data_IF_755668702754
#
_entry.id   IF_755668702754
#
_cell.length_a   1.000
_cell.length_b   1.000
_cell.length_c   1.000
_cell.angle_alpha   90.00
_cell.angle_beta   90.00
_cell.angle_gamma   90.00
#
_symmetry.space_group_name_H-M   'P 1'
#
loop_
_entity.id
_entity.type
_entity.pdbx_description
1 polymer ?
#
# COMPACT_ATOMS: atom_id res chain seq x y z
N UNK A 1 -29.84 15.06 8.40
CA UNK A 1 -28.30 14.56 8.52
C UNK A 1 -28.02 13.09 7.73
N UNK A 2 -27.60 13.38 6.80
CA UNK A 2 -27.36 11.95 5.97
C UNK A 2 -26.23 11.22 6.37
N UNK A 3 -26.04 9.88 6.76
CA UNK A 3 -25.31 9.10 7.32
C UNK A 3 -24.47 9.23 6.39
N UNK A 4 -22.73 9.60 7.31
CA UNK A 4 -21.51 9.59 6.57
C UNK A 4 -20.91 8.25 6.11
N UNK A 5 -20.95 7.64 4.87
CA UNK A 5 -20.63 6.94 4.20
C UNK A 5 -19.19 6.73 4.59
N UNK A 6 -18.58 5.97 5.34
CA UNK A 6 -17.32 6.25 5.98
C UNK A 6 -16.62 5.59 4.51
N UNK A 7 -15.58 6.64 3.92
CA UNK A 7 -15.07 6.57 3.12
C UNK A 7 -14.20 4.99 3.51
N UNK A 8 -14.25 3.95 2.20
CA UNK A 8 -13.47 2.88 2.47
C UNK A 8 -12.09 3.27 2.38
N UNK A 9 -10.86 3.74 3.63
CA UNK A 9 -9.81 4.24 3.40
C UNK A 9 -8.72 2.91 3.28
N UNK A 10 -9.17 1.51 2.78
CA UNK A 10 -8.21 0.57 2.55
C UNK A 10 -8.48 0.73 1.14
N UNK A 11 -7.72 1.10 0.42
CA UNK A 11 -7.54 0.78 -0.52
C UNK A 11 -5.97 0.32 -0.88
N UNK A 12 -5.23 -0.18 -0.45
CA UNK A 12 -3.98 -0.62 0.29
C UNK A 12 -3.77 -1.66 1.45
N UNK A 13 -3.25 -2.26 1.25
CA UNK A 13 -2.98 -3.56 2.10
C UNK A 13 -1.97 -3.26 3.31
N UNK A 14 -2.80 -3.31 4.82
CA UNK A 14 -2.71 -2.72 6.16
C UNK A 14 -0.93 -3.18 6.56
N UNK A 15 -1.26 -4.50 6.26
CA UNK A 15 -0.26 -5.41 6.50
C UNK A 15 1.12 -4.84 6.35
N UNK A 16 1.48 -4.61 4.76
CA UNK A 16 2.49 -4.25 3.86
C UNK A 16 2.57 -2.67 4.23
N UNK A 17 1.64 -1.93 4.48
CA UNK A 17 1.82 -0.59 5.44
C UNK A 17 2.49 -0.48 6.25
N UNK A 18 1.94 -1.49 7.15
CA UNK A 18 2.99 -1.86 8.70
C UNK A 18 4.21 -2.12 8.81
N UNK A 19 4.22 -3.06 7.64
CA UNK A 19 5.99 -3.71 7.28
C UNK A 19 6.94 -2.41 7.01
N UNK A 20 6.23 -1.66 6.08
CA UNK A 20 7.16 -0.46 5.41
C UNK A 20 7.04 0.45 6.93
N UNK A 21 5.99 0.58 7.71
CA UNK A 21 6.51 1.89 8.25
C UNK A 21 7.60 1.62 9.44
N UNK A 22 7.57 0.03 9.95
CA UNK A 22 8.73 -0.47 10.66
C UNK A 22 10.05 -0.15 10.20
N UNK A 23 9.99 -0.62 9.15
CA UNK A 23 11.33 -0.79 7.80
C UNK A 23 11.77 0.56 7.75
N UNK A 24 11.02 1.16 7.76
CA UNK A 24 11.22 3.02 6.72
C UNK A 24 11.73 4.01 7.54
N UNK A 25 10.92 4.02 9.39
CA UNK A 25 10.63 4.72 10.02
C UNK A 25 9.71 5.94 9.94
N UNK A 26 8.58 5.66 8.80
CA UNK A 26 7.77 6.86 8.16
C UNK A 26 6.56 6.43 9.14
N UNK A 27 5.56 7.80 9.52
CA UNK A 27 4.55 7.52 9.22
C UNK A 27 3.63 7.18 8.26
N UNK A 28 2.79 6.00 9.11
CA UNK A 28 1.81 5.45 8.10
C UNK A 28 0.88 6.17 6.81
N UNK A 29 0.99 7.57 6.99
CA UNK A 29 0.39 9.09 6.51
C UNK A 29 1.53 9.12 5.01
N UNK A 30 2.53 9.35 5.36
CA UNK A 30 3.54 9.09 4.93
C UNK A 30 3.63 8.25 3.71
N UNK A 31 3.82 6.82 4.24
CA UNK A 31 3.51 5.52 3.41
C UNK A 31 2.68 5.44 2.43
N UNK A 32 1.48 5.68 2.79
CA UNK A 32 0.65 5.61 1.81
C UNK A 32 0.19 7.03 0.43
N UNK A 33 0.88 8.45 0.96
CA UNK A 33 1.43 9.51 0.23
C UNK A 33 2.08 9.00 -0.91
N UNK A 34 3.45 8.02 -0.13
CA UNK A 34 4.47 7.58 -1.49
C UNK A 34 3.56 6.47 -2.25
N UNK A 35 2.96 5.32 -2.27
CA UNK A 35 2.35 4.35 -2.96
C UNK A 35 1.05 4.79 -3.64
N UNK A 36 0.65 6.38 -3.29
CA UNK A 36 -0.12 6.65 -3.90
C UNK A 36 0.02 7.63 -5.00
N UNK A 37 1.59 8.18 -4.95
CA UNK A 37 2.40 8.35 -6.08
C UNK A 37 1.95 10.25 -5.52
N UNK A 38 1.68 10.53 -4.47
CA UNK A 38 1.51 12.05 -4.23
C UNK A 38 3.32 12.56 -4.07
N UNK A 39 3.79 11.56 -3.87
CA UNK A 39 5.15 12.19 -2.75
C UNK A 39 6.28 11.54 -4.48
N UNK A 40 7.38 12.05 -4.99
CA UNK A 40 7.90 11.51 -6.21
C UNK A 40 9.62 11.98 -5.70
N UNK A 41 9.62 11.98 -4.11
CA UNK A 41 10.91 12.12 -3.42
C UNK A 41 12.07 10.36 -3.95
N UNK A 42 13.07 10.53 -4.20
CA UNK A 42 14.13 9.31 -3.89
C UNK A 42 13.14 8.24 -3.32
N UNK A 43 13.06 8.79 -1.85
CA UNK A 43 13.00 8.06 -0.70
C UNK A 43 11.16 7.63 -1.21
N UNK A 44 10.22 8.46 -1.32
CA UNK A 44 9.10 7.94 -1.80
C UNK A 44 8.65 6.82 -2.70
N UNK A 45 9.59 7.08 -4.05
CA UNK A 45 9.83 6.21 -4.75
C UNK A 45 10.62 4.88 -4.61
N UNK A 46 11.61 4.82 -3.49
CA UNK A 46 11.84 3.08 -3.00
C UNK A 46 10.61 2.72 -2.01
N UNK A 47 10.28 3.79 -1.14
CA UNK A 47 8.83 2.59 -0.80
C UNK A 47 8.05 2.00 -1.18
N UNK A 48 7.31 2.54 -2.88
CA UNK A 48 6.72 2.62 -3.36
C UNK A 48 6.89 1.36 -4.17
N UNK A 49 8.33 0.87 -4.70
CA UNK A 49 8.88 -0.16 -4.84
C UNK A 49 8.89 -0.88 -4.40
N UNK A 50 9.33 -1.12 -2.72
CA UNK A 50 9.21 -1.96 -1.92
C UNK A 50 7.64 -2.47 -1.84
N UNK A 51 6.48 -1.29 -1.72
CA UNK A 51 5.28 -1.63 -1.51
C UNK A 51 4.59 -3.12 -2.46
N UNK A 52 5.19 -2.31 -4.08
CA UNK A 52 4.64 -3.12 -5.30
C UNK A 52 5.26 -4.76 -5.56
N UNK A 53 6.36 -4.78 -4.51
CA UNK A 53 7.43 -5.74 -4.81
C UNK A 53 6.67 -7.21 -3.89
N UNK A 54 6.14 -6.48 -2.64
CA UNK A 54 5.60 -6.91 -1.77
C UNK A 54 4.21 -7.64 -2.10
N UNK A 55 3.43 -6.94 -3.23
CA UNK A 55 2.18 -7.74 -3.52
C UNK A 55 2.23 -8.12 -4.29
N UNK A 56 3.54 -8.27 -5.29
CA UNK A 56 2.96 -9.36 -6.42
C UNK A 56 3.15 -10.62 -6.60
N UNK A 57 3.51 -10.83 -5.39
CA UNK A 57 3.66 -12.48 -5.22
C UNK A 57 2.34 -13.00 -4.66
N UNK A 58 1.55 -12.10 -4.39
CA UNK A 58 0.15 -12.08 -3.36
C UNK A 58 -1.00 -12.32 -4.99
N UNK A 59 -0.59 -11.38 -6.03
CA UNK A 59 -1.32 -11.10 -6.87
C UNK A 59 -1.11 -12.44 -7.81
N UNK A 60 0.32 -12.83 -8.16
CA UNK A 60 0.18 -14.28 -9.22
C UNK A 60 -0.85 -15.31 -8.02
N UNK A 61 -0.57 -15.76 -6.88
CA UNK A 61 -1.23 -16.40 -6.23
C UNK A 61 -2.47 -16.09 -6.37
N UNK A 62 -3.27 -14.81 -6.31
CA UNK A 62 -4.90 -14.68 -6.30
C UNK A 62 -4.90 -15.48 -8.08
N UNK A 63 -4.01 -14.99 -9.33
CA UNK A 63 -4.72 -15.09 -10.65
C UNK A 63 -4.18 -16.72 -10.64
N UNK A 64 -3.05 -17.84 -10.27
CA UNK A 64 -3.54 -19.33 -9.72
C UNK A 64 -4.64 -19.90 -9.43
N UNK A 65 -5.09 -19.37 -8.18
CA UNK A 65 -6.53 -19.56 -7.68
C UNK A 65 -7.81 -19.63 -8.43
N UNK A 66 -7.89 -18.60 -9.36
CA UNK A 66 -8.58 -17.84 -10.50
C UNK A 66 -8.97 -18.69 -11.44
N UNK A 67 -7.60 -19.18 -11.60
CA UNK A 67 -7.46 -20.33 -13.34
C UNK A 67 -7.86 -21.87 -12.73
N UNK A 68 -7.63 -22.22 -11.50
CA UNK A 68 -8.17 -23.84 -10.90
C UNK A 68 -9.67 -23.80 -11.27
#
# INVERSE_FOLDING_TARGET
MDKSKKKKYNKYNASVINALIEKHGFSGRYIRQCVSGERTSLSADKIRKDYHSMIAPSEKKVKEFLND
#
